data_IF_908529956314
#
_entry.id   IF_908529956314
#
_cell.length_a   1.000
_cell.length_b   1.000
_cell.length_c   1.000
_cell.angle_alpha   90.00
_cell.angle_beta   90.00
_cell.angle_gamma   90.00
#
_symmetry.space_group_name_H-M   'P 1'
#
loop_
_entity.id
_entity.type
_entity.pdbx_description
1 polymer ?
#
# COMPACT_ATOMS: atom_id res chain seq x y z
N UNK A 1 8.65 -0.67 -15.56
CA UNK A 1 8.75 -0.11 -13.92
C UNK A 1 7.82 -1.30 -13.15
N UNK A 2 7.49 -2.67 -13.24
CA UNK A 2 7.15 -3.13 -12.02
C UNK A 2 6.93 -2.36 -10.61
N UNK A 3 5.08 -2.16 -10.06
CA UNK A 3 5.50 -1.90 -9.06
C UNK A 3 5.64 -2.91 -7.93
N UNK A 4 6.20 -2.56 -6.72
CA UNK A 4 6.01 -3.60 -5.79
C UNK A 4 4.86 -4.38 -5.32
N UNK A 5 3.95 -3.61 -5.50
CA UNK A 5 2.73 -4.04 -4.95
C UNK A 5 1.93 -5.19 -5.84
N UNK A 6 2.23 -5.68 -7.26
CA UNK A 6 2.35 -6.98 -7.99
C UNK A 6 2.57 -8.35 -7.16
N UNK A 7 3.58 -8.11 -6.33
CA UNK A 7 4.22 -9.11 -5.75
C UNK A 7 3.35 -9.66 -4.31
N UNK A 8 2.15 -9.09 -4.56
CA UNK A 8 1.25 -9.27 -3.34
C UNK A 8 0.35 -10.35 -3.45
N UNK A 9 0.60 -10.94 -4.86
CA UNK A 9 0.25 -12.24 -5.59
C UNK A 9 0.82 -13.41 -4.82
N UNK A 10 0.09 -15.11 -5.68
CA UNK A 10 0.77 -15.85 -5.13
C UNK A 10 2.50 -16.09 -6.34
N UNK A 11 2.78 -15.05 -6.71
CA UNK A 11 4.19 -14.59 -7.62
C UNK A 11 5.11 -14.80 -7.03
N UNK A 12 6.36 -15.54 -6.70
CA UNK A 12 7.49 -15.35 -5.96
C UNK A 12 8.28 -14.09 -6.78
N UNK A 13 9.24 -13.38 -6.43
CA UNK A 13 9.92 -13.10 -7.10
C UNK A 13 11.61 -13.40 -6.40
N UNK A 14 12.22 -12.64 -7.60
CA UNK A 14 13.48 -13.18 -7.40
C UNK A 14 15.01 -11.86 -6.81
N UNK A 15 15.58 -11.96 -6.60
CA UNK A 15 16.34 -10.94 -6.05
C UNK A 15 17.67 -11.20 -5.51
N UNK A 16 19.21 -9.49 -5.91
CA UNK A 16 20.18 -9.67 -5.35
C UNK A 16 20.12 -8.57 -4.19
N UNK A 17 21.18 -9.23 -3.31
CA UNK A 17 21.66 -8.27 -2.36
C UNK A 17 23.02 -8.11 -2.01
N UNK A 18 23.68 -6.64 -3.07
CA UNK A 18 25.04 -6.45 -3.04
C UNK A 18 25.45 -5.72 -1.74
N UNK A 19 26.57 -6.83 -1.16
CA UNK A 19 27.08 -6.29 -0.21
C UNK A 19 28.88 -6.17 0.17
N UNK A 20 29.32 -5.07 -0.50
CA UNK A 20 30.96 -5.49 -0.98
C UNK A 20 30.57 -5.50 -2.22
N UNK A 21 31.61 -6.74 -2.11
CA UNK A 21 31.75 -7.67 -3.19
C UNK A 21 31.45 -9.06 -2.99
N UNK A 22 30.37 -9.06 -2.45
CA UNK A 22 29.65 -9.97 -2.54
C UNK A 22 28.31 -10.37 -3.19
N UNK A 23 27.98 -11.12 -3.40
CA UNK A 23 26.26 -11.05 -3.84
C UNK A 23 25.81 -12.51 -2.90
N UNK A 24 24.37 -11.77 -2.51
CA UNK A 24 23.44 -12.97 -2.18
C UNK A 24 22.27 -12.81 -2.89
N UNK A 25 21.81 -13.69 -3.56
CA UNK A 25 20.70 -14.00 -4.28
C UNK A 25 19.05 -14.95 -3.37
N UNK A 26 18.54 -14.55 -3.80
CA UNK A 26 17.25 -15.42 -3.71
C UNK A 26 16.73 -15.57 -4.52
N UNK A 27 15.33 -17.17 -5.12
CA UNK A 27 14.81 -17.35 -6.47
C UNK A 27 13.43 -16.80 -5.79
N UNK A 28 13.07 -17.29 -4.86
CA UNK A 28 11.55 -17.68 -4.22
C UNK A 28 11.57 -17.01 -3.04
N UNK A 29 11.35 -15.42 -3.35
CA UNK A 29 11.38 -14.12 -2.13
C UNK A 29 9.12 -13.95 -2.26
N UNK A 30 8.48 -14.52 -0.69
CA UNK A 30 7.16 -13.88 -1.44
C UNK A 30 7.11 -12.66 -0.46
N UNK A 31 6.12 -11.57 -0.95
CA UNK A 31 5.95 -10.57 -0.21
C UNK A 31 5.24 -10.70 1.41
N UNK A 32 4.91 -10.69 2.28
CA UNK A 32 4.45 -10.94 3.37
C UNK A 32 3.62 -9.63 3.50
N UNK A 33 4.37 -8.33 3.68
CA UNK A 33 3.39 -6.98 3.98
C UNK A 33 4.03 -6.10 2.58
N UNK A 34 2.86 -5.51 2.72
CA UNK A 34 3.37 -3.91 1.54
C UNK A 34 2.55 -3.14 2.18
N UNK A 35 3.26 -1.51 2.81
CA UNK A 35 3.12 -0.66 2.90
C UNK A 35 3.11 0.64 1.84
N UNK A 36 2.62 1.66 1.95
CA UNK A 36 2.83 2.76 1.37
C UNK A 36 2.58 4.28 2.02
N UNK A 37 3.34 4.92 2.75
CA UNK A 37 2.74 6.14 3.18
C UNK A 37 3.19 6.93 2.72
N UNK A 38 2.50 8.43 2.43
CA UNK A 38 2.78 9.79 1.79
C UNK A 38 2.05 11.02 2.76
N UNK A 39 2.45 11.55 2.26
CA UNK A 39 2.42 13.28 3.18
C UNK A 39 2.67 14.72 2.62
N UNK A 40 1.90 15.43 2.22
CA UNK A 40 2.27 16.52 2.23
C UNK A 40 3.93 17.09 2.32
N UNK A 41 4.47 17.23 1.58
CA UNK A 41 5.66 17.89 1.41
C UNK A 41 6.98 16.87 2.25
N UNK A 42 6.26 15.70 2.26
CA UNK A 42 7.34 14.61 2.59
C UNK A 42 7.71 13.74 1.69
N UNK A 43 8.92 12.84 1.66
CA UNK A 43 8.78 12.19 0.39
C UNK A 43 8.04 10.54 0.54
N UNK A 44 7.64 10.14 -0.69
CA UNK A 44 6.92 8.87 -0.28
C UNK A 44 7.49 7.39 0.00
N UNK A 45 6.82 6.87 0.87
CA UNK A 45 7.92 5.87 1.35
C UNK A 45 7.24 4.36 1.24
N UNK A 46 8.39 3.70 0.79
CA UNK A 46 7.40 2.02 0.59
C UNK A 46 7.67 1.51 1.50
N UNK A 47 7.69 0.77 1.94
CA UNK A 47 7.98 -0.62 2.70
C UNK A 47 7.16 -2.16 2.79
N UNK A 48 8.02 -3.29 2.87
CA UNK A 48 7.75 -4.24 2.19
C UNK A 48 8.57 -5.06 3.07
N UNK A 49 8.36 -5.97 3.81
CA UNK A 49 8.64 -7.44 4.01
C UNK A 49 8.30 -8.60 3.19
N UNK A 50 9.24 -9.48 3.29
CA UNK A 50 9.26 -10.72 2.32
C UNK A 50 9.83 -12.11 3.09
N UNK A 51 9.53 -13.13 3.16
CA UNK A 51 9.97 -14.17 3.38
C UNK A 51 10.56 -14.88 2.11
N UNK A 52 11.62 -15.33 1.98
CA UNK A 52 12.56 -16.53 1.01
C UNK A 52 12.36 -17.67 1.54
N UNK A 53 11.68 -18.78 0.44
CA UNK A 53 11.73 -20.07 0.63
C UNK A 53 12.76 -20.87 -0.01
N UNK A 54 13.35 -21.96 0.68
CA UNK A 54 14.74 -22.61 -0.46
C UNK A 54 15.66 -22.12 0.08
N UNK A 55 16.46 -21.81 -1.62
CA UNK A 55 17.91 -21.15 -1.83
C UNK A 55 17.97 -19.79 -1.20
N UNK A 56 18.84 -19.47 -0.54
CA UNK A 56 19.32 -18.25 -0.39
C UNK A 56 20.71 -18.46 -0.27
N UNK A 57 21.69 -17.89 -0.81
CA UNK A 57 22.89 -18.08 -1.14
C UNK A 57 24.21 -17.23 -2.38
N UNK A 58 25.23 -17.27 -2.43
CA UNK A 58 26.54 -16.45 -3.10
C UNK A 58 26.09 -17.22 -4.78
N UNK A 59 26.33 -15.93 -5.18
CA UNK A 59 25.60 -16.16 -6.71
C UNK A 59 25.12 -15.07 -7.74
N UNK A 60 25.38 -15.22 -8.94
CA UNK A 60 24.92 -14.20 -9.52
C UNK A 60 23.80 -13.97 -10.55
N UNK A 61 22.68 -13.14 -10.12
CA UNK A 61 21.83 -13.21 -11.36
C UNK A 61 22.15 -11.96 -12.14
N UNK A 62 21.98 -12.38 -13.20
CA UNK A 62 22.08 -10.65 -14.32
C UNK A 62 21.37 -9.70 -13.81
N UNK A 63 20.84 -8.47 -12.94
CA UNK A 63 20.06 -7.77 -12.96
C UNK A 63 20.06 -6.81 -13.85
N UNK A 64 18.83 -6.27 -14.21
CA UNK A 64 19.12 -5.67 -15.58
C UNK A 64 19.10 -3.93 -14.79
N UNK A 65 19.89 -3.07 -15.78
CA UNK A 65 20.62 -1.91 -15.38
C UNK A 65 19.08 -0.52 -15.64
N UNK A 66 18.88 -0.74 -13.47
CA UNK A 66 18.16 0.59 -13.45
C UNK A 66 18.21 1.90 -13.72
N UNK A 67 17.10 2.18 -14.25
CA UNK A 67 17.02 4.03 -14.61
C UNK A 67 16.14 4.24 -13.26
N UNK A 68 16.81 5.22 -12.58
CA UNK A 68 16.65 5.69 -11.41
C UNK A 68 15.86 7.29 -12.19
N UNK A 69 14.84 7.25 -11.58
CA UNK A 69 14.29 9.14 -12.03
C UNK A 69 15.37 9.87 -11.70
N UNK A 70 15.96 10.84 -12.47
CA UNK A 70 16.93 11.98 -11.94
C UNK A 70 16.36 13.56 -11.38
N UNK A 71 14.88 12.87 -10.74
CA UNK A 71 14.42 14.10 -9.90
C UNK A 71 13.27 12.97 -8.58
N UNK A 72 13.68 13.21 -7.58
CA UNK A 72 12.94 12.69 -6.67
C UNK A 72 11.41 13.82 -7.08
N UNK A 73 10.47 13.62 -6.59
CA UNK A 73 8.87 13.89 -6.38
C UNK A 73 8.17 14.29 -4.97
N UNK A 74 8.29 15.58 -4.98
CA UNK A 74 7.65 15.73 -3.05
C UNK A 74 7.02 15.97 -3.48
N UNK A 75 5.42 15.72 -3.04
CA UNK A 75 4.22 15.81 -3.20
C UNK A 75 3.54 17.21 -2.56
N UNK A 76 2.64 17.88 -3.40
CA UNK A 76 2.29 19.12 -2.64
C UNK A 76 0.96 19.48 -2.72
N UNK A 77 0.07 20.43 -1.93
CA UNK A 77 -1.30 20.45 -1.82
C UNK A 77 -1.85 20.08 -3.41
N UNK A 78 -2.88 19.54 -3.66
CA UNK A 78 -3.44 19.06 -4.80
C UNK A 78 -2.74 17.92 -6.03
N UNK A 79 -1.60 17.23 -4.62
CA UNK A 79 -1.11 15.87 -5.74
C UNK A 79 -1.55 14.64 -4.77
N UNK A 80 -2.67 14.81 -4.52
CA UNK A 80 -3.32 13.37 -3.66
C UNK A 80 -4.54 14.00 -3.96
N UNK A 81 -5.38 12.96 -4.49
CA UNK A 81 -6.72 13.06 -4.80
C UNK A 81 -7.61 11.56 -3.91
N UNK A 82 -8.61 11.98 -2.95
CA UNK A 82 -9.52 10.57 -2.71
C UNK A 82 -10.66 10.76 -3.09
N UNK A 83 -11.42 9.96 -3.67
CA UNK A 83 -12.27 9.01 -4.02
C UNK A 83 -12.99 8.56 -2.54
N UNK A 84 -14.28 8.42 -2.72
CA UNK A 84 -15.04 7.60 -1.71
C UNK A 84 -16.55 7.85 -1.72
N UNK A 85 -16.87 7.23 -2.98
CA UNK A 85 -18.23 7.10 -3.44
C UNK A 85 -19.17 8.17 -3.11
N UNK A 86 -19.67 8.56 -2.25
CA UNK A 86 -20.03 9.58 -1.78
C UNK A 86 -19.16 10.76 -2.21
N UNK A 87 -18.08 10.95 -1.74
CA UNK A 87 -17.38 12.20 -2.46
C UNK A 87 -15.90 12.08 -2.73
N UNK A 88 -15.63 13.40 -2.89
CA UNK A 88 -13.92 13.60 -3.55
C UNK A 88 -13.24 14.75 -3.13
N UNK A 89 -11.87 14.99 -2.78
CA UNK A 89 -11.63 15.76 -2.26
C UNK A 89 -10.19 15.65 -2.72
N UNK A 90 -9.50 17.01 -3.09
CA UNK A 90 -7.87 16.97 -3.00
C UNK A 90 -7.34 17.83 -1.82
N UNK A 91 -7.98 17.50 -1.47
CA UNK A 91 -7.52 18.19 0.30
C UNK A 91 -6.80 17.02 1.34
N UNK A 92 -6.02 16.08 0.58
CA UNK A 92 -5.68 15.05 0.98
C UNK A 92 -4.00 15.50 1.99
N UNK A 93 -4.10 15.53 3.19
CA UNK A 93 -3.04 15.55 4.08
C UNK A 93 -2.01 14.78 4.01
N UNK A 94 -2.12 13.50 4.58
CA UNK A 94 -1.58 12.23 4.19
C UNK A 94 -2.55 10.75 3.85
N UNK A 95 -2.12 10.28 3.51
CA UNK A 95 -2.68 8.73 3.29
C UNK A 95 -1.51 7.77 3.86
N UNK A 96 -1.67 6.32 4.28
CA UNK A 96 -1.46 5.28 4.48
C UNK A 96 -1.93 3.74 4.23
N UNK A 97 -1.34 3.25 3.38
CA UNK A 97 -2.18 2.08 3.03
C UNK A 97 -0.95 0.48 3.14
N UNK A 98 -1.58 0.22 3.94
CA UNK A 98 -0.96 -1.57 3.72
C UNK A 98 -2.11 -2.70 4.04
N UNK A 99 -0.49 -3.06 3.15
CA UNK A 99 -1.59 -5.11 2.43
C UNK A 99 -0.70 -6.16 3.40
N UNK A 100 -1.98 -6.89 4.80
CA UNK A 100 -1.10 -7.91 4.56
C UNK A 100 -1.55 -9.36 4.11
N UNK A 101 -0.13 -9.96 3.41
CA UNK A 101 -0.73 -11.41 2.61
C UNK A 101 0.27 -12.36 3.83
N UNK A 102 -0.44 -12.61 4.54
CA UNK A 102 0.36 -13.90 5.28
C UNK A 102 0.60 -15.21 4.30
N UNK A 103 1.76 -16.15 4.60
CA UNK A 103 2.33 -16.81 3.65
C UNK A 103 2.59 -18.26 4.23
N UNK A 104 1.75 -19.25 3.85
CA UNK A 104 1.65 -20.24 4.23
C UNK A 104 3.01 -21.40 3.09
N UNK A 105 4.06 -22.11 3.50
CA UNK A 105 4.52 -22.87 2.70
C UNK A 105 4.10 -24.69 3.00
N UNK A 106 4.11 -24.97 1.95
CA UNK A 106 3.19 -26.45 1.91
C UNK A 106 4.51 -27.15 1.40
N UNK A 107 4.77 -28.39 2.24
CA UNK A 107 5.75 -29.30 1.80
C UNK A 107 5.25 -30.65 2.01
N UNK A 108 6.15 -31.40 0.43
CA UNK A 108 5.83 -32.62 0.32
C UNK A 108 6.65 -33.50 1.02
N UNK A 109 6.03 -34.79 1.64
CA UNK A 109 6.99 -35.83 1.93
C UNK A 109 8.19 -35.70 1.59
N UNK A 110 9.43 -35.84 2.26
CA UNK A 110 10.44 -36.00 1.87
C UNK A 110 11.29 -34.99 0.58
N UNK A 111 10.68 -33.72 0.53
CA UNK A 111 11.57 -32.52 0.29
C UNK A 111 11.93 -31.24 1.17
N UNK A 112 12.85 -30.83 1.00
CA UNK A 112 13.71 -30.01 1.60
C UNK A 112 12.67 -28.33 1.60
N UNK A 113 12.70 -28.25 0.11
CA UNK A 113 11.78 -26.95 -0.02
C UNK A 113 11.02 -27.09 -0.27
N UNK A 114 9.90 -25.98 -0.10
CA UNK A 114 8.38 -26.19 -0.05
C UNK A 114 8.14 -26.56 -1.51
N UNK A 115 7.10 -27.39 -1.49
CA UNK A 115 6.43 -27.57 -3.21
C UNK A 115 5.58 -26.20 -3.57
N UNK A 116 5.32 -25.69 -2.49
CA UNK A 116 4.65 -24.19 -2.75
C UNK A 116 4.19 -23.42 -1.85
N UNK A 117 4.16 -22.33 -1.82
CA UNK A 117 3.47 -21.36 -1.18
C UNK A 117 2.54 -20.43 -1.28
N UNK A 118 1.71 -20.47 -0.42
CA UNK A 118 0.37 -19.95 -1.10
C UNK A 118 0.01 -18.34 0.15
N UNK A 119 -0.59 -17.44 -0.52
CA UNK A 119 -1.16 -16.48 0.35
C UNK A 119 -2.20 -17.08 1.61
N UNK A 120 -2.03 -16.80 2.89
CA UNK A 120 -2.99 -17.16 3.80
C UNK A 120 -4.29 -16.22 3.42
N UNK A 121 -5.37 -16.44 3.55
CA UNK A 121 -6.78 -15.81 2.95
C UNK A 121 -7.46 -15.98 4.66
N UNK A 122 -7.84 -15.07 5.08
CA UNK A 122 -8.50 -13.49 4.04
C UNK A 122 -6.50 -12.37 4.45
N UNK A 123 -6.79 -11.64 2.91
CA UNK A 123 -5.68 -11.03 2.79
C UNK A 123 -6.66 -9.33 3.49
N UNK A 124 -5.62 -8.90 4.51
CA UNK A 124 -6.05 -7.84 5.09
C UNK A 124 -5.61 -6.32 4.20
N UNK A 125 -6.43 -5.38 4.34
CA UNK A 125 -6.15 -4.14 3.61
C UNK A 125 -6.37 -3.31 4.59
N UNK A 126 -5.69 -2.33 4.84
CA UNK A 126 -5.86 -1.06 6.11
C UNK A 126 -5.26 0.15 4.80
N UNK A 127 -6.67 1.07 4.95
CA UNK A 127 -6.10 2.24 4.32
C UNK A 127 -6.55 3.34 5.77
N UNK A 128 -5.51 4.59 5.64
CA UNK A 128 -5.60 5.17 6.63
C UNK A 128 -5.10 6.55 6.04
N UNK A 129 -6.30 7.49 5.95
CA UNK A 129 -5.59 9.23 5.92
C UNK A 129 -6.09 10.15 6.67
N UNK A 130 -5.67 11.02 6.16
CA UNK A 130 -6.09 12.74 6.67
C UNK A 130 -6.62 13.12 5.65
N UNK A 131 -7.53 14.09 6.03
CA UNK A 131 -8.36 15.10 5.25
C UNK A 131 -8.43 16.62 5.67
N UNK A 132 -8.60 17.24 5.40
CA UNK A 132 -8.98 18.60 5.33
C UNK A 132 -10.15 19.20 5.31
N UNK A 133 -11.28 19.75 6.30
CA UNK A 133 -12.78 19.24 5.92
C UNK A 133 -13.35 21.02 5.18
N UNK A 134 -13.60 20.37 4.08
CA UNK A 134 -14.32 21.60 3.07
C UNK A 134 -16.08 21.02 2.84
N UNK A 135 -15.57 20.06 2.14
CA UNK A 135 -16.89 19.87 1.48
C UNK A 135 -17.69 18.33 2.38
N UNK A 136 -16.85 17.61 3.08
CA UNK A 136 -16.95 16.22 4.12
C UNK A 136 -18.04 16.64 4.91
N UNK A 137 -19.41 16.47 4.84
CA UNK A 137 -20.66 16.48 5.89
C UNK A 137 -20.19 15.03 6.87
N UNK A 138 -19.79 15.48 7.69
CA UNK A 138 -19.94 13.97 8.98
C UNK A 138 -20.95 13.62 9.09
N UNK A 139 -21.09 12.09 8.70
CA UNK A 139 -22.05 11.27 8.73
C UNK A 139 -22.76 10.66 10.15
N UNK A 140 -24.03 10.69 10.29
CA UNK A 140 -25.03 10.60 11.51
C UNK A 140 -24.11 9.00 12.07
N UNK A 141 -23.94 9.76 13.68
CA UNK A 141 -23.32 8.49 14.27
C UNK A 141 -24.22 7.51 14.47
N UNK A 142 -25.47 7.80 14.28
CA UNK A 142 -26.73 6.58 14.35
C UNK A 142 -27.41 6.04 14.04
N UNK A 143 -26.57 6.19 12.44
CA UNK A 143 -27.21 5.18 10.75
C UNK A 143 -26.05 4.35 10.69
N UNK A 144 -25.34 3.53 11.92
CA UNK A 144 -24.46 2.34 11.95
C UNK A 144 -25.15 1.36 11.50
N UNK A 145 -25.57 0.44 10.39
CA UNK A 145 -24.35 0.43 9.45
C UNK A 145 -24.33 0.28 8.08
N UNK A 146 -25.52 1.25 8.00
CA UNK A 146 -26.40 1.36 6.69
C UNK A 146 -25.15 2.67 5.49
N UNK A 147 -24.23 3.39 6.16
CA UNK A 147 -23.47 4.55 6.03
C UNK A 147 -21.71 4.36 6.23
N UNK A 148 -21.21 3.03 6.71
CA UNK A 148 -20.27 2.66 6.80
C UNK A 148 -19.27 1.97 5.98
N UNK A 149 -20.03 1.51 4.86
CA UNK A 149 -19.35 0.79 3.88
C UNK A 149 -18.75 1.71 2.38
N UNK A 150 -17.96 2.19 2.20
CA UNK A 150 -18.07 2.72 0.58
C UNK A 150 -17.26 1.50 -0.19
N UNK A 151 -18.17 1.77 -1.35
CA UNK A 151 -17.89 0.32 -2.29
C UNK A 151 -16.84 1.05 -3.32
N UNK A 152 -16.62 1.80 -3.24
CA UNK A 152 -15.62 2.49 -4.24
C UNK A 152 -14.58 3.64 -3.60
N UNK A 153 -13.73 3.09 -3.07
CA UNK A 153 -12.43 4.21 -2.99
C UNK A 153 -11.20 3.78 -4.02
N UNK A 154 -11.19 5.40 -3.92
CA UNK A 154 -9.68 5.34 -5.14
C UNK A 154 -8.69 6.21 -4.60
N UNK A 155 -7.65 6.03 -3.93
CA UNK A 155 -6.24 7.06 -3.68
C UNK A 155 -5.50 7.25 -5.23
N UNK A 156 -5.43 8.37 -5.51
CA UNK A 156 -4.51 8.78 -6.42
C UNK A 156 -3.53 9.88 -6.05
N UNK A 157 -2.14 9.62 -6.49
CA UNK A 157 -1.26 10.06 -5.97
C UNK A 157 -0.56 10.35 -7.73
N UNK A 158 -0.95 11.66 -7.78
CA UNK A 158 0.02 12.83 -9.06
C UNK A 158 1.04 12.98 -8.58
N UNK A 159 1.75 13.46 -10.14
CA UNK A 159 3.17 13.93 -9.77
C UNK A 159 2.82 15.85 -9.52
N UNK A 160 3.62 16.52 -8.99
CA UNK A 160 3.61 17.63 -8.31
C UNK A 160 3.53 18.76 -9.39
N UNK A 161 2.34 19.36 -9.08
CA UNK A 161 2.15 20.15 -10.40
C UNK A 161 1.50 19.86 -11.81
N UNK A 162 1.17 18.64 -11.89
CA UNK A 162 0.77 18.12 -13.22
C UNK A 162 -0.22 17.07 -12.69
N UNK A 163 -1.23 16.73 -14.10
CA UNK A 163 -2.01 15.58 -13.84
C UNK A 163 -1.60 14.22 -14.56
N UNK A 164 -0.28 13.97 -14.35
CA UNK A 164 0.59 12.81 -14.66
C UNK A 164 0.60 11.82 -13.17
N UNK A 165 -0.60 10.94 -13.26
CA UNK A 165 -0.78 9.90 -12.10
C UNK A 165 0.81 9.15 -11.89
N UNK A 166 1.13 9.12 -10.25
CA UNK A 166 2.50 8.15 -10.52
C UNK A 166 1.74 6.47 -10.05
N UNK A 167 0.68 6.94 -9.01
CA UNK A 167 0.16 5.61 -8.28
C UNK A 167 -1.37 5.81 -8.30
N UNK A 168 -2.26 4.52 -8.27
CA UNK A 168 -3.78 4.82 -8.15
C UNK A 168 -3.84 3.20 -7.12
N UNK A 169 -4.47 2.86 -6.02
CA UNK A 169 -5.19 2.09 -5.70
C UNK A 169 -6.81 2.48 -6.00
N UNK A 170 -6.98 1.24 -5.94
CA UNK A 170 -8.59 1.06 -6.49
C UNK A 170 -9.18 -0.30 -5.20
N UNK A 171 -9.97 0.31 -3.96
CA UNK A 171 -10.85 -0.87 -3.17
C UNK A 171 -11.99 -0.55 -3.61
N UNK A 172 -12.26 -2.26 -3.48
CA UNK A 172 -13.95 -2.75 -3.54
C UNK A 172 -14.00 -3.17 -2.10
N UNK A 173 -15.38 -2.46 -1.61
CA UNK A 173 -16.05 -2.40 -0.32
C UNK A 173 -15.42 -2.45 0.85
N UNK A 174 -14.34 -1.26 1.18
CA UNK A 174 -14.14 -0.82 2.47
C UNK A 174 -14.96 -0.29 3.59
N UNK A 175 -14.63 -0.82 4.64
CA UNK A 175 -15.52 -0.63 5.93
C UNK A 175 -14.55 -0.02 6.49
N UNK A 176 -15.50 1.52 7.09
CA UNK A 176 -15.26 2.39 7.58
C UNK A 176 -14.84 2.08 9.58
N UNK A 177 -13.56 2.12 9.89
CA UNK A 177 -13.57 1.09 11.22
C UNK A 177 -13.80 2.33 12.56
N UNK A 178 -12.92 3.16 11.91
CA UNK A 178 -13.12 4.62 12.91
C UNK A 178 -12.81 5.72 12.31
N UNK A 179 -13.41 6.30 12.66
CA UNK A 179 -13.68 8.18 11.96
C UNK A 179 -12.90 8.73 13.27
N UNK A 180 -12.59 10.28 13.53
CA UNK A 180 -12.05 11.34 14.09
C UNK A 180 -12.04 12.51 13.24
N UNK A 181 -12.86 13.56 14.00
CA UNK A 181 -12.96 14.76 13.40
C UNK A 181 -11.78 15.36 14.66
N UNK A 182 -11.33 16.42 14.49
CA UNK A 182 -10.79 17.21 14.90
C UNK A 182 -10.80 18.83 14.66
N UNK A 183 -10.89 19.62 15.52
CA UNK A 183 -10.92 21.15 15.20
C UNK A 183 -9.65 21.94 16.15
N UNK A 184 -8.78 23.02 15.89
CA UNK A 184 -8.19 24.00 16.61
C UNK A 184 -7.93 25.15 16.39
N UNK A 185 -7.72 26.31 17.41
CA UNK A 185 -8.07 27.85 16.97
C UNK A 185 -6.81 28.31 16.54
N UNK A 186 -5.78 27.12 15.87
CA UNK A 186 -4.41 27.57 15.04
C UNK A 186 -4.68 26.87 13.47
N UNK A 187 -5.38 25.95 13.33
CA UNK A 187 -5.31 25.39 12.20
C UNK A 187 -7.01 24.54 11.72
N UNK A 188 -7.16 24.40 10.51
CA UNK A 188 -8.34 24.26 9.88
C UNK A 188 -8.31 22.61 10.83
N UNK A 189 -10.13 22.35 10.28
CA UNK A 189 -10.86 21.22 10.85
C UNK A 189 -10.05 20.00 9.60
N UNK A 190 -9.70 19.46 10.87
CA UNK A 190 -9.02 17.71 9.66
C UNK A 190 -9.65 16.36 10.52
N UNK A 191 -10.12 15.53 9.55
CA UNK A 191 -10.66 13.99 9.33
C UNK A 191 -9.86 12.97 9.49
N UNK A 192 -9.45 12.27 10.32
CA UNK A 192 -8.75 10.87 10.11
C UNK A 192 -9.62 9.74 9.87
N UNK A 193 -9.67 9.31 8.74
CA UNK A 193 -10.43 7.89 8.62
C UNK A 193 -9.25 6.45 8.14
N UNK A 194 -10.24 5.95 9.10
CA UNK A 194 -9.29 4.25 8.82
C UNK A 194 -10.73 3.75 8.42
N UNK A 195 -10.14 2.78 6.77
CA UNK A 195 -10.99 2.06 6.81
C UNK A 195 -10.10 0.23 6.38
N UNK A 196 -10.91 -0.49 6.40
CA UNK A 196 -10.52 -1.82 6.28
C UNK A 196 -11.11 -2.59 5.12
N UNK A 197 -10.42 -3.12 4.75
CA UNK A 197 -11.26 -4.29 3.89
C UNK A 197 -10.64 -5.69 3.50
N UNK A 198 -11.66 -7.14 3.52
CA UNK A 198 -11.04 -8.27 3.71
C UNK A 198 -10.82 -8.13 2.19
N UNK A 199 -9.80 -8.78 1.26
CA UNK A 199 -9.74 -9.70 0.10
C UNK A 199 -10.16 -10.78 0.28
N UNK A 200 -10.95 -12.30 -0.32
CA UNK A 200 -11.09 -13.27 -0.35
C UNK A 200 -10.10 -13.80 -1.68
N UNK A 201 -9.39 -14.30 -1.49
CA UNK A 201 -9.02 -14.98 -2.80
C UNK A 201 -9.28 -16.82 -2.76
#
# INVERSE_FOLDING_TARGET
>A
MEMMYNFTGDAPFSGVVEYGSKQFMFRKGYMETYSVACGIGQIPTISTSSSIYGQFGTGSLTVPVDNYPSQINIPSYSSMELNLDTFNTNRVLNFDVSVATPRLPLYALGDDEPTGVIAGTPVEVNANFQIEVDDYEIKNMRLIPDETVFKNTSIVLKKNNSDIELMRYSFDNMLLTSESFSASNSSNASVNFNLRTFILR
#
